data_IF_730234541934
#
_entry.id   IF_730234541934
#
_cell.length_a   1.000
_cell.length_b   1.000
_cell.length_c   1.000
_cell.angle_alpha   90.00
_cell.angle_beta   90.00
_cell.angle_gamma   90.00
#
_symmetry.space_group_name_H-M   'P 1'
#
loop_
_entity.id
_entity.type
_entity.pdbx_description
1 polymer ?
2 non-polymer ?
3 non-polymer ?
4 water ?
#
# COMPACT_ATOMS: atom_id res chain seq x y z
N UNK A 5 -2.71 -4.54 19.01
CA UNK A 5 -2.57 -4.37 17.53
C UNK A 5 -1.19 -4.79 17.05
N UNK A 6 -0.87 -6.07 17.25
CA UNK A 6 0.42 -6.62 16.83
C UNK A 6 0.48 -6.70 15.31
N UNK A 7 1.44 -6.01 14.72
CA UNK A 7 1.66 -6.03 13.28
C UNK A 7 2.18 -7.38 12.78
N UNK A 8 1.83 -7.70 11.53
CA UNK A 8 2.50 -8.79 10.83
C UNK A 8 3.88 -8.30 10.36
N UNK A 9 4.67 -9.22 9.79
CA UNK A 9 6.00 -8.86 9.30
C UNK A 9 5.90 -8.07 8.00
N UNK A 10 7.02 -7.47 7.59
CA UNK A 10 7.07 -6.74 6.34
C UNK A 10 6.78 -7.66 5.14
N UNK A 11 7.29 -8.89 5.19
CA UNK A 11 6.98 -9.85 4.12
C UNK A 11 5.49 -10.20 4.11
N UNK A 12 4.92 -10.42 5.28
CA UNK A 12 3.48 -10.72 5.35
C UNK A 12 2.65 -9.53 4.84
N UNK A 13 3.10 -8.31 5.12
CA UNK A 13 2.47 -7.11 4.55
C UNK A 13 2.57 -7.05 3.03
N UNK A 14 3.79 -7.22 2.51
CA UNK A 14 4.03 -7.19 1.07
C UNK A 14 3.13 -8.21 0.35
N UNK A 15 3.15 -9.45 0.83
CA UNK A 15 2.41 -10.52 0.17
C UNK A 15 0.89 -10.40 0.36
N UNK A 16 0.47 -9.96 1.54
CA UNK A 16 -0.96 -9.82 1.83
C UNK A 16 -1.68 -11.15 1.67
N UNK A 17 -2.90 -11.13 1.12
CA UNK A 17 -3.62 -12.38 0.84
C UNK A 17 -2.97 -13.23 -0.26
N UNK A 18 -2.00 -12.67 -0.97
CA UNK A 18 -1.35 -13.38 -2.07
C UNK A 18 -2.11 -13.27 -3.38
N UNK A 19 -3.18 -12.48 -3.37
CA UNK A 19 -4.00 -12.19 -4.54
C UNK A 19 -4.47 -10.73 -4.42
N UNK A 20 -4.93 -10.15 -5.53
CA UNK A 20 -5.36 -8.76 -5.55
C UNK A 20 -4.17 -7.83 -5.38
N UNK A 21 -4.43 -6.61 -4.93
CA UNK A 21 -3.37 -5.63 -4.73
C UNK A 21 -3.83 -4.55 -3.78
N UNK A 22 -3.08 -3.46 -3.73
CA UNK A 22 -3.34 -2.42 -2.74
C UNK A 22 -3.41 -1.05 -3.37
N UNK A 23 -4.44 -0.29 -2.98
CA UNK A 23 -4.54 1.12 -3.37
C UNK A 23 -4.05 1.99 -2.22
N UNK A 24 -3.37 3.07 -2.56
CA UNK A 24 -3.07 4.09 -1.58
C UNK A 24 -4.37 4.83 -1.24
N UNK A 25 -4.80 4.72 0.01
CA UNK A 25 -6.04 5.34 0.46
C UNK A 25 -5.79 6.76 0.96
N UNK A 26 -4.97 6.90 1.99
CA UNK A 26 -4.66 8.22 2.54
C UNK A 26 -3.17 8.38 2.74
N UNK A 27 -2.69 9.61 2.61
CA UNK A 27 -1.29 9.92 2.82
C UNK A 27 -1.11 11.33 3.33
N UNK A 28 0.01 11.57 4.00
CA UNK A 28 0.41 12.93 4.35
C UNK A 28 1.00 13.69 3.15
N UNK A 29 1.31 12.97 2.07
CA UNK A 29 1.96 13.57 0.91
C UNK A 29 0.97 14.29 0.01
N UNK A 30 1.22 15.57 -0.26
CA UNK A 30 0.42 16.33 -1.23
C UNK A 30 0.83 16.02 -2.67
N UNK A 31 -0.06 16.33 -3.61
CA UNK A 31 0.23 16.19 -5.04
C UNK A 31 0.33 14.77 -5.57
N UNK A 32 -0.22 13.81 -4.82
CA UNK A 32 -0.17 12.42 -5.23
C UNK A 32 -1.22 12.15 -6.32
N UNK A 33 -0.85 11.40 -7.35
CA UNK A 33 -1.78 11.08 -8.42
C UNK A 33 -2.87 10.10 -7.93
N UNK A 34 -4.12 10.39 -8.28
CA UNK A 34 -5.24 9.51 -7.98
C UNK A 34 -4.95 8.06 -8.37
N UNK A 35 -5.46 7.12 -7.57
CA UNK A 35 -5.43 5.70 -7.90
C UNK A 35 -4.02 5.09 -7.88
N UNK A 36 -3.13 5.73 -7.14
CA UNK A 36 -1.83 5.14 -6.83
C UNK A 36 -2.05 3.74 -6.25
N UNK A 37 -1.31 2.77 -6.77
CA UNK A 37 -1.50 1.37 -6.37
C UNK A 37 -0.19 0.60 -6.46
N UNK A 38 -0.14 -0.54 -5.79
CA UNK A 38 0.88 -1.57 -6.01
C UNK A 38 0.17 -2.92 -6.06
N UNK A 39 0.77 -3.86 -6.77
CA UNK A 39 0.24 -5.22 -6.81
C UNK A 39 1.37 -6.23 -6.91
N UNK A 40 1.44 -7.13 -5.95
CA UNK A 40 2.47 -8.15 -5.95
C UNK A 40 2.09 -9.40 -6.71
N UNK A 41 3.10 -10.05 -7.29
CA UNK A 41 2.93 -11.32 -7.97
C UNK A 41 4.26 -12.07 -7.87
N UNK A 42 4.28 -13.32 -8.31
CA UNK A 42 5.51 -14.11 -8.32
C UNK A 42 6.18 -14.12 -6.94
N UNK A 43 5.38 -14.46 -5.92
CA UNK A 43 5.86 -14.43 -4.55
C UNK A 43 6.81 -15.59 -4.27
N UNK A 44 8.00 -15.25 -3.81
CA UNK A 44 8.98 -16.23 -3.39
C UNK A 44 9.10 -16.13 -1.88
N UNK A 45 8.43 -17.04 -1.17
CA UNK A 45 8.37 -17.01 0.29
C UNK A 45 9.73 -17.22 0.96
N UNK A 46 10.56 -18.08 0.35
CA UNK A 46 11.89 -18.39 0.89
C UNK A 46 12.80 -17.16 0.87
N UNK A 47 12.84 -16.49 -0.28
CA UNK A 47 13.71 -15.34 -0.49
C UNK A 47 13.08 -14.03 -0.06
N UNK A 48 11.77 -14.06 0.19
CA UNK A 48 10.97 -12.86 0.47
C UNK A 48 11.17 -11.82 -0.64
N UNK A 49 10.96 -12.28 -1.87
CA UNK A 49 10.98 -11.41 -3.04
C UNK A 49 9.71 -11.60 -3.84
N UNK A 50 9.34 -10.57 -4.60
CA UNK A 50 8.16 -10.61 -5.44
C UNK A 50 8.35 -9.68 -6.64
N UNK A 51 7.49 -9.81 -7.63
CA UNK A 51 7.35 -8.80 -8.65
C UNK A 51 6.29 -7.81 -8.15
N UNK A 52 6.61 -6.52 -8.19
CA UNK A 52 5.62 -5.47 -7.99
C UNK A 52 5.26 -4.84 -9.32
N UNK A 53 3.96 -4.69 -9.55
CA UNK A 53 3.45 -3.83 -10.62
C UNK A 53 2.83 -2.64 -9.93
N UNK A 54 3.23 -1.44 -10.33
CA UNK A 54 2.79 -0.23 -9.63
C UNK A 54 2.53 0.90 -10.59
N UNK A 55 1.77 1.88 -10.13
CA UNK A 55 1.41 3.02 -10.95
C UNK A 55 0.30 3.82 -10.32
N UNK A 56 -0.41 4.55 -11.17
CA UNK A 56 -1.49 5.42 -10.76
C UNK A 56 -2.36 5.69 -12.00
N UNK A 57 -3.33 6.59 -11.90
CA UNK A 57 -4.19 6.88 -13.04
C UNK A 57 -3.44 7.67 -14.10
N UNK A 58 -3.34 7.08 -15.29
CA UNK A 58 -2.79 7.77 -16.45
C UNK A 58 -3.90 8.31 -17.34
N UNK A 59 -3.61 8.45 -18.63
CA UNK A 59 -4.59 8.92 -19.59
C UNK A 59 -5.55 7.80 -20.01
N UNK A 60 -6.65 8.18 -20.66
CA UNK A 60 -7.61 7.22 -21.20
C UNK A 60 -8.33 6.40 -20.13
N UNK A 61 -8.36 6.95 -18.92
CA UNK A 61 -8.93 6.27 -17.74
C UNK A 61 -8.31 4.90 -17.50
N UNK A 62 -7.01 4.79 -17.77
CA UNK A 62 -6.26 3.55 -17.59
C UNK A 62 -5.14 3.75 -16.58
N UNK A 63 -4.91 2.74 -15.74
CA UNK A 63 -3.79 2.75 -14.81
C UNK A 63 -2.47 2.58 -15.56
N UNK A 64 -1.47 3.33 -15.14
CA UNK A 64 -0.11 3.10 -15.59
C UNK A 64 0.42 1.83 -14.92
N UNK A 65 1.39 1.19 -15.55
CA UNK A 65 2.04 0.01 -15.00
C UNK A 65 3.53 0.08 -15.22
N UNK A 66 4.28 -0.12 -14.15
CA UNK A 66 5.72 -0.31 -14.23
C UNK A 66 6.02 -1.48 -13.28
N UNK A 67 7.03 -2.28 -13.62
CA UNK A 67 7.38 -3.39 -12.74
C UNK A 67 8.71 -3.14 -12.03
N UNK A 68 8.89 -3.83 -10.91
CA UNK A 68 10.13 -3.79 -10.16
C UNK A 68 10.17 -5.03 -9.29
N UNK A 69 11.37 -5.45 -8.91
CA UNK A 69 11.51 -6.47 -7.89
C UNK A 69 11.17 -5.81 -6.56
N UNK A 70 10.34 -6.47 -5.78
CA UNK A 70 10.08 -6.03 -4.41
C UNK A 70 10.76 -7.02 -3.47
N UNK A 71 11.36 -6.50 -2.41
CA UNK A 71 12.05 -7.33 -1.43
C UNK A 71 11.88 -6.75 -0.04
N UNK A 72 12.57 -7.36 0.92
CA UNK A 72 12.46 -6.96 2.32
C UNK A 72 13.85 -6.62 2.85
N UNK A 73 13.95 -5.49 3.54
CA UNK A 73 15.16 -5.15 4.27
C UNK A 73 14.72 -4.68 5.65
N UNK A 74 15.14 -5.41 6.67
CA UNK A 74 14.65 -5.16 8.02
C UNK A 74 13.14 -5.21 8.01
N UNK A 75 12.52 -4.16 8.51
CA UNK A 75 11.06 -4.11 8.59
C UNK A 75 10.48 -3.21 7.49
N UNK A 76 11.18 -3.13 6.36
CA UNK A 76 10.76 -2.32 5.23
C UNK A 76 10.51 -3.12 3.96
N UNK A 77 9.49 -2.69 3.22
CA UNK A 77 9.21 -3.17 1.88
C UNK A 77 10.05 -2.34 0.91
N UNK A 78 10.89 -3.03 0.16
CA UNK A 78 11.87 -2.37 -0.71
C UNK A 78 11.44 -2.45 -2.16
N UNK A 79 11.29 -1.30 -2.81
CA UNK A 79 11.02 -1.23 -4.25
C UNK A 79 11.94 -0.14 -4.79
N UNK A 80 12.93 -0.55 -5.60
CA UNK A 80 13.97 0.38 -6.03
C UNK A 80 14.67 0.93 -4.79
N UNK A 81 14.75 2.26 -4.69
CA UNK A 81 15.36 2.91 -3.53
C UNK A 81 14.36 3.20 -2.41
N UNK A 82 13.08 2.96 -2.67
CA UNK A 82 12.02 3.18 -1.68
C UNK A 82 12.02 2.06 -0.65
N UNK A 83 12.31 2.42 0.60
CA UNK A 83 12.19 1.49 1.72
C UNK A 83 11.03 1.95 2.59
N UNK A 84 9.91 1.26 2.46
CA UNK A 84 8.68 1.62 3.18
C UNK A 84 8.61 0.84 4.48
N UNK A 85 8.85 1.53 5.59
CA UNK A 85 8.84 0.87 6.91
C UNK A 85 7.42 0.53 7.30
N UNK A 86 7.19 -0.72 7.68
CA UNK A 86 5.86 -1.17 8.07
C UNK A 86 5.58 -0.74 9.51
N UNK A 87 4.65 0.20 9.69
CA UNK A 87 4.27 0.65 11.03
C UNK A 87 3.21 -0.26 11.62
N UNK A 88 2.19 -0.60 10.82
CA UNK A 88 1.24 -1.64 11.16
C UNK A 88 0.67 -2.25 9.89
N UNK A 89 0.58 -3.58 9.85
CA UNK A 89 -0.15 -4.27 8.78
C UNK A 89 -0.86 -5.47 9.37
N UNK A 90 -2.05 -5.78 8.84
CA UNK A 90 -2.72 -7.03 9.21
C UNK A 90 -2.45 -8.16 8.22
N UNK A 91 -1.69 -7.89 7.16
CA UNK A 91 -1.36 -8.91 6.16
C UNK A 91 -2.55 -9.35 5.31
N UNK A 92 -3.67 -8.62 5.40
CA UNK A 92 -4.93 -9.06 4.81
C UNK A 92 -5.70 -7.95 4.12
N UNK A 93 -5.79 -6.79 4.77
CA UNK A 93 -6.69 -5.73 4.29
C UNK A 93 -6.08 -4.34 4.24
N UNK A 94 -5.04 -4.08 5.04
CA UNK A 94 -4.49 -2.73 5.09
C UNK A 94 -3.10 -2.69 5.68
N UNK A 95 -2.37 -1.63 5.32
CA UNK A 95 -1.02 -1.36 5.82
C UNK A 95 -0.88 0.12 6.12
N UNK A 96 -0.14 0.42 7.18
CA UNK A 96 0.33 1.77 7.44
C UNK A 96 1.86 1.71 7.36
N UNK A 97 2.41 2.50 6.44
CA UNK A 97 3.85 2.53 6.21
C UNK A 97 4.40 3.95 6.23
N UNK A 98 5.70 4.07 6.46
CA UNK A 98 6.39 5.34 6.38
C UNK A 98 7.43 5.27 5.26
N UNK A 99 7.37 6.25 4.36
CA UNK A 99 8.30 6.32 3.23
C UNK A 99 8.61 7.77 2.96
N UNK A 100 9.90 8.10 2.92
CA UNK A 100 10.35 9.49 2.73
C UNK A 100 9.67 10.44 3.72
N UNK A 101 9.49 9.96 4.95
CA UNK A 101 8.86 10.72 6.03
C UNK A 101 7.34 10.74 6.01
N UNK A 102 6.75 10.36 4.87
CA UNK A 102 5.29 10.37 4.68
C UNK A 102 4.65 9.17 5.35
N UNK A 103 3.47 9.38 5.91
CA UNK A 103 2.69 8.31 6.51
C UNK A 103 1.60 7.93 5.51
N UNK A 104 1.55 6.65 5.16
CA UNK A 104 0.65 6.15 4.12
C UNK A 104 -0.24 5.04 4.64
N UNK A 105 -1.53 5.12 4.32
CA UNK A 105 -2.49 4.07 4.63
C UNK A 105 -2.93 3.44 3.31
N UNK A 106 -2.57 2.17 3.15
CA UNK A 106 -2.86 1.38 1.95
C UNK A 106 -3.97 0.39 2.26
N UNK A 107 -4.84 0.16 1.28
CA UNK A 107 -5.96 -0.78 1.45
C UNK A 107 -5.99 -1.82 0.34
N UNK A 108 -6.29 -3.06 0.72
CA UNK A 108 -6.42 -4.12 -0.24
C UNK A 108 -7.61 -3.86 -1.15
N UNK A 109 -7.52 -4.38 -2.37
CA UNK A 109 -8.60 -4.21 -3.35
C UNK A 109 -9.94 -4.76 -2.85
N UNK A 110 -9.90 -5.76 -1.98
CA UNK A 110 -11.12 -6.33 -1.36
C UNK A 110 -11.80 -5.40 -0.34
N UNK A 111 -11.09 -4.34 0.06
CA UNK A 111 -11.55 -3.45 1.11
C UNK A 111 -12.04 -2.09 0.60
N UNK A 112 -12.04 -1.92 -0.72
CA UNK A 112 -12.31 -0.60 -1.32
C UNK A 112 -13.76 -0.12 -1.20
N UNK A 113 -14.69 -1.03 -0.90
CA UNK A 113 -16.10 -0.63 -0.70
C UNK A 113 -16.44 -0.47 0.79
N UNK A 114 -15.44 -0.49 1.65
CA UNK A 114 -15.66 -0.32 3.08
C UNK A 114 -14.60 0.58 3.71
N UNK A 115 -14.32 1.71 3.05
CA UNK A 115 -13.22 2.56 3.51
C UNK A 115 -13.50 3.29 4.82
N UNK A 116 -14.75 3.29 5.25
CA UNK A 116 -15.12 3.80 6.58
C UNK A 116 -15.14 2.75 7.67
N UNK A 117 -14.89 1.49 7.30
CA UNK A 117 -14.88 0.38 8.25
C UNK A 117 -13.63 -0.50 8.12
N UNK A 118 -12.48 0.16 8.08
CA UNK A 118 -11.19 -0.52 8.01
C UNK A 118 -10.72 -0.98 9.37
N UNK A 119 -9.84 -1.97 9.37
CA UNK A 119 -9.18 -2.45 10.57
C UNK A 119 -8.81 -1.29 11.49
N UNK A 120 -9.33 -1.33 12.72
CA UNK A 120 -9.08 -0.28 13.70
C UNK A 120 -7.58 -0.10 13.98
N UNK A 121 -6.81 -1.17 13.85
CA UNK A 121 -5.36 -1.07 14.05
C UNK A 121 -4.71 -0.22 12.96
N UNK A 122 -5.25 -0.29 11.74
CA UNK A 122 -4.73 0.52 10.64
C UNK A 122 -5.08 1.99 10.80
N UNK A 123 -6.35 2.28 11.04
CA UNK A 123 -6.74 3.69 11.17
C UNK A 123 -6.13 4.31 12.43
N UNK A 124 -6.09 3.57 13.55
CA UNK A 124 -5.44 4.11 14.75
C UNK A 124 -3.96 4.44 14.48
N UNK A 125 -3.24 3.53 13.84
CA UNK A 125 -1.82 3.78 13.58
C UNK A 125 -1.62 4.98 12.64
N UNK A 126 -2.42 5.04 11.59
CA UNK A 126 -2.34 6.18 10.65
C UNK A 126 -2.61 7.49 11.40
N UNK A 127 -3.69 7.52 12.18
CA UNK A 127 -4.09 8.74 12.88
C UNK A 127 -3.05 9.18 13.91
N UNK A 128 -2.45 8.21 14.60
CA UNK A 128 -1.41 8.51 15.57
C UNK A 128 -0.17 9.07 14.88
N UNK A 129 0.30 8.38 13.85
CA UNK A 129 1.58 8.70 13.24
C UNK A 129 1.58 9.97 12.39
N UNK A 130 0.43 10.36 11.83
CA UNK A 130 0.40 11.57 11.03
C UNK A 130 0.47 12.85 11.87
N UNK A 131 0.21 12.74 13.18
CA UNK A 131 0.28 13.91 14.05
C UNK A 131 -0.63 15.01 13.56
N UNK A 132 -0.08 16.21 13.40
CA UNK A 132 -0.84 17.39 12.99
C UNK A 132 -0.78 17.66 11.49
N UNK A 133 -0.26 16.71 10.73
CA UNK A 133 -0.11 16.88 9.28
C UNK A 133 -1.42 16.59 8.57
N UNK A 134 -1.88 17.52 7.71
CA UNK A 134 -3.09 17.27 6.92
C UNK A 134 -3.02 15.98 6.08
N UNK A 135 -4.11 15.22 6.07
CA UNK A 135 -4.20 14.01 5.25
C UNK A 135 -4.72 14.34 3.86
N UNK A 136 -4.45 13.43 2.93
CA UNK A 136 -4.91 13.54 1.54
C UNK A 136 -5.48 12.20 1.14
N UNK A 137 -6.64 12.22 0.51
CA UNK A 137 -7.31 10.99 0.06
C UNK A 137 -6.98 10.77 -1.41
N UNK A 138 -6.41 9.62 -1.72
CA UNK A 138 -5.85 9.31 -3.03
C UNK A 138 -6.74 8.31 -3.79
N UNK A 139 -7.40 7.41 -3.05
CA UNK A 139 -8.32 6.45 -3.64
C UNK A 139 -9.69 7.07 -3.89
N UNK A 140 -10.32 6.66 -4.99
CA UNK A 140 -11.75 6.95 -5.21
C UNK A 140 -12.40 5.75 -5.89
N UNK A 141 -13.71 5.60 -5.69
CA UNK A 141 -14.43 4.42 -6.17
C UNK A 141 -14.33 4.21 -7.68
N UNK A 142 -14.16 5.30 -8.42
CA UNK A 142 -14.07 5.27 -9.88
C UNK A 142 -12.68 4.90 -10.40
N UNK A 143 -11.73 4.65 -9.50
CA UNK A 143 -10.42 4.13 -9.93
C UNK A 143 -10.61 2.83 -10.68
N UNK A 144 -9.87 2.64 -11.79
CA UNK A 144 -9.95 1.35 -12.49
C UNK A 144 -9.49 0.19 -11.60
N UNK A 145 -9.98 -1.01 -11.92
CA UNK A 145 -9.51 -2.24 -11.30
C UNK A 145 -8.00 -2.40 -11.54
N UNK A 146 -7.35 -3.12 -10.64
CA UNK A 146 -5.91 -3.33 -10.72
C UNK A 146 -5.53 -4.18 -11.94
N UNK A 147 -4.27 -4.06 -12.41
CA UNK A 147 -3.78 -4.89 -13.51
C UNK A 147 -4.00 -6.37 -13.21
N UNK A 148 -4.44 -7.10 -14.24
CA UNK A 148 -4.81 -8.51 -14.08
C UNK A 148 -3.76 -9.44 -14.66
#
# INVERSE_FOLDING_TARGET
MQQQCDTVSAWQSLRGPGTGGYYLFKTTEGGKTDCTYVKGSNFNDAAQTATYTYGNLGSGNQLTQQTASASISGNAIVVGTDHSEVLYSDGSTCDVVRLNGQIELWIHSSATSNTGNLNSCCTDKFNQEKGSRPEHVVYRSTCPNLPQ
#
